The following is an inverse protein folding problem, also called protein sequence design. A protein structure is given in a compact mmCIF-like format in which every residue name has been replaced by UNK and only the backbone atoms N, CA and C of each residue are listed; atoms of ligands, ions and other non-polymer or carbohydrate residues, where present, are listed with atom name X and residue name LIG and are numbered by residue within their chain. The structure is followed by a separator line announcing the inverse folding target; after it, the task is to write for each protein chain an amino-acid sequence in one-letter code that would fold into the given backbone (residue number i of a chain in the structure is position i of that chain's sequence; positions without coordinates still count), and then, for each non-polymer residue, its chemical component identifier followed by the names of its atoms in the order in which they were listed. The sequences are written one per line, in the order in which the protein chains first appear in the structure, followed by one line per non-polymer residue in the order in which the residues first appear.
data_IF_813837909927
#
_entry.id   IF_813837909927
#
_cell.length_a   1.000
_cell.length_b   1.000
_cell.length_c   1.000
_cell.angle_alpha   90.00
_cell.angle_beta   90.00
_cell.angle_gamma   90.00
#
_symmetry.space_group_name_H-M   'P 1'
#
loop_
_entity.id
_entity.type
_entity.pdbx_description
1 polymer ?
#
# COMPACT_ATOMS: atom_id res chain seq x y z
N UNK A 1 -7.42 12.97 12.29
CA UNK A 1 -6.44 11.53 12.10
C UNK A 1 -5.82 12.11 11.31
N UNK A 2 -4.70 12.16 11.05
CA UNK A 2 -3.36 12.59 9.80
C UNK A 2 -3.70 11.22 9.08
N UNK A 3 -3.87 11.16 7.44
CA UNK A 3 -3.50 10.30 6.85
C UNK A 3 -2.29 9.91 6.51
N UNK A 4 -2.42 8.52 5.63
CA UNK A 4 -0.63 8.25 5.77
C UNK A 4 -0.79 7.41 4.00
N UNK A 5 0.55 8.05 3.08
CA UNK A 5 -0.17 7.31 2.10
C UNK A 5 0.86 5.73 2.07
N UNK A 6 0.74 5.12 1.22
CA UNK A 6 0.53 3.53 1.38
C UNK A 6 2.38 3.48 1.51
N UNK A 7 3.38 4.61 0.69
CA UNK A 7 4.74 4.79 0.67
C UNK A 7 5.09 4.23 1.92
N UNK A 8 4.29 5.92 2.82
CA UNK A 8 4.79 5.89 4.07
C UNK A 8 4.55 5.09 4.90
N UNK A 9 3.06 4.24 4.67
CA UNK A 9 2.89 3.36 5.84
C UNK A 9 3.91 2.28 5.92
N UNK A 10 4.31 1.75 4.43
CA UNK A 10 5.02 0.91 4.27
C UNK A 10 6.51 1.15 4.82
N UNK A 11 7.14 2.35 4.61
CA UNK A 11 8.26 2.65 5.31
C UNK A 11 8.23 2.38 7.26
N UNK A 12 7.04 2.92 7.28
CA UNK A 12 6.96 3.04 8.52
C UNK A 12 7.06 1.80 9.25
N UNK A 13 7.01 1.03 8.50
CA UNK A 13 6.87 -0.69 8.99
C UNK A 13 8.11 -1.43 8.46
N UNK A 14 9.32 -0.61 7.84
CA UNK A 14 10.26 -1.04 7.66
C UNK A 14 10.58 -1.82 6.39
N UNK A 15 9.70 -2.02 5.67
CA UNK A 15 9.47 -3.14 4.40
C UNK A 15 9.97 -2.36 3.09
N UNK A 16 10.88 -3.46 2.74
CA UNK A 16 11.17 -2.37 1.00
C UNK A 16 9.68 -3.18 0.44
N UNK A 17 9.91 -2.34 -1.08
CA UNK A 17 8.67 -2.80 -1.80
C UNK A 17 8.84 -4.19 -2.01
N UNK A 18 9.94 -4.77 -2.37
CA UNK A 18 9.80 -6.44 -2.81
C UNK A 18 9.74 -6.93 -1.37
N UNK A 19 9.69 -6.54 -0.37
CA UNK A 19 9.25 -7.32 0.77
C UNK A 19 8.04 -6.98 1.14
N UNK A 20 7.00 -5.97 1.03
CA UNK A 20 5.85 -5.97 1.09
C UNK A 20 4.93 -6.78 -0.42
N UNK A 21 5.44 -6.86 -1.10
CA UNK A 21 4.74 -7.77 -2.46
C UNK A 21 5.32 -8.53 -1.97
N UNK A 22 6.22 -9.64 -1.61
CA UNK A 22 6.12 -11.21 -1.14
C UNK A 22 4.87 -11.63 0.03
N UNK A 23 4.83 -10.62 1.16
CA UNK A 23 3.72 -10.76 2.13
C UNK A 23 2.71 -10.41 1.48
N UNK A 24 2.48 -9.47 0.33
CA UNK A 24 0.97 -10.02 -0.04
C UNK A 24 1.17 -10.52 -0.73
N UNK A 25 1.59 -11.31 -1.81
CA UNK A 25 1.77 -12.11 -2.73
C UNK A 25 1.62 -11.99 -4.09
N UNK A 26 2.22 -10.92 -4.38
CA UNK A 26 1.80 -9.75 -5.48
C UNK A 26 3.58 -9.55 -6.27
N UNK A 27 3.50 -9.04 -7.26
CA UNK A 27 4.88 -8.55 -7.90
C UNK A 27 5.23 -7.11 -7.03
N UNK A 28 6.38 -7.16 -7.03
CA UNK A 28 7.14 -5.66 -6.94
C UNK A 28 6.19 -4.74 -7.64
N UNK A 29 6.23 -5.14 -9.05
CA UNK A 29 5.87 -3.91 -9.59
C UNK A 29 3.99 -3.44 -9.13
N UNK A 30 3.56 -3.91 -8.87
CA UNK A 30 2.44 -3.75 -8.46
C UNK A 30 2.51 -2.77 -6.99
N UNK A 31 3.20 -3.43 -6.04
CA UNK A 31 3.31 -2.45 -5.35
C UNK A 31 3.81 -0.92 -5.69
N UNK A 32 4.86 -1.10 -6.81
CA UNK A 32 5.32 0.29 -7.27
C UNK A 32 4.11 1.15 -7.76
N UNK A 33 3.08 0.39 -8.67
CA UNK A 33 1.89 0.88 -9.73
C UNK A 33 1.37 1.26 -8.13
N UNK A 34 0.81 0.70 -7.28
CA UNK A 34 -0.03 1.36 -6.23
C UNK A 34 0.37 2.58 -5.80
N UNK A 35 1.68 2.53 -5.32
CA UNK A 35 2.19 3.97 -4.75
C UNK A 35 2.17 5.08 -5.69
N UNK A 36 2.25 4.99 -6.71
CA UNK A 36 2.80 5.68 -7.88
C UNK A 36 1.60 6.27 -8.11
N UNK A 37 -0.19 5.50 -7.94
CA UNK A 37 -1.10 5.90 -8.40
C UNK A 37 -1.34 5.66 -10.06
N UNK A 38 -0.81 4.42 -10.57
CA UNK A 38 -0.73 3.89 -11.68
C UNK A 38 -2.29 2.98 -11.52
N UNK A 39 -1.96 2.00 -10.71
CA UNK A 39 -2.81 1.38 -10.35
C UNK A 39 -3.61 1.61 -9.17
N UNK A 40 -5.08 1.28 -9.24
CA UNK A 40 -5.70 1.24 -7.85
C UNK A 40 -5.90 0.11 -6.91
N UNK A 41 -5.28 0.48 -5.85
CA UNK A 41 -5.71 -1.07 -4.89
C UNK A 41 -6.89 -1.26 -4.59
N UNK A 42 -6.93 -2.13 -5.07
CA UNK A 42 -8.61 -2.55 -4.65
C UNK A 42 -8.63 -3.13 -3.03
N UNK A 43 -9.74 -3.26 -2.78
CA UNK A 43 -10.56 -3.53 -1.47
C UNK A 43 -9.86 -4.11 -0.43
N UNK A 44 -9.70 -5.56 -1.37
CA UNK A 44 -9.31 -6.83 -0.84
C UNK A 44 -7.64 -6.99 -0.80
N UNK A 45 -6.70 -6.03 -1.39
CA UNK A 45 -5.06 -5.62 -1.16
C UNK A 45 -5.39 -4.33 -0.47
N UNK A 46 -6.22 -4.07 0.04
CA UNK A 46 -6.20 -2.44 0.99
C UNK A 46 -6.21 -3.36 2.28
N UNK A 47 -7.31 -3.73 2.67
CA UNK A 47 -7.42 -4.21 3.81
C UNK A 47 -5.96 -5.89 4.33
N UNK A 48 -4.97 -6.51 3.20
CA UNK A 48 -4.47 -7.38 3.46
C UNK A 48 -3.43 -6.13 3.57
N UNK A 49 -3.04 -5.30 3.33
CA UNK A 49 -1.97 -4.09 3.02
C UNK A 49 -2.57 -3.74 4.77
N UNK A 50 -3.23 -3.32 5.32
CA UNK A 50 -3.51 -2.91 6.52
C UNK A 50 -2.93 -3.63 7.95
N UNK A 51 -3.48 -5.26 7.49
CA UNK A 51 -3.47 -5.89 7.97
C UNK A 51 -1.39 -6.11 8.89
N UNK A 52 -0.88 -6.51 7.22
CA UNK A 52 0.45 -6.38 7.23
C UNK A 52 1.24 -4.98 7.84
N UNK A 53 1.07 -3.67 7.75
CA UNK A 53 1.37 -2.79 8.46
C UNK A 53 0.70 -2.51 9.57
N UNK A 54 -0.44 -2.67 9.92
CA UNK A 54 -0.95 -2.09 11.16
C UNK A 54 -2.11 -1.19 11.25
N UNK A 55 -2.09 -0.34 10.21
CA UNK A 55 -2.45 1.49 9.92
C UNK A 55 -4.08 0.93 9.56
N UNK A 56 -4.65 1.28 9.86
CA UNK A 56 -6.76 1.43 9.72
C UNK A 56 -6.72 1.79 8.19
N UNK A 57 -7.45 1.14 7.83
CA UNK A 57 -7.87 1.43 5.94
C UNK A 57 -8.48 2.77 6.22
N UNK A 58 -9.26 3.65 7.26
CA UNK A 58 -9.25 5.07 7.36
C UNK A 58 -8.47 6.05 7.47
N UNK A 59 -7.31 5.43 7.89
CA UNK A 59 -5.82 6.40 7.95
C UNK A 59 -4.96 6.02 6.71
N UNK A 60 -5.50 5.09 5.32
CA UNK A 60 -4.68 5.46 4.32
C UNK A 60 -5.24 6.00 3.27
N UNK A 61 -3.93 6.97 2.62
CA UNK A 61 -4.54 7.88 1.73
C UNK A 61 -4.21 6.83 0.65
N UNK A 62 -5.45 6.68 0.06
CA UNK A 62 -4.90 5.97 -1.50
C UNK A 62 -4.34 7.14 -2.64
N UNK A 63 -3.40 6.86 -3.39
CA UNK A 63 -3.36 7.79 -4.46
C UNK A 63 -4.69 8.06 -5.66
N UNK A 64 -4.66 9.12 -6.17
CA UNK A 64 -5.63 8.81 -7.27
C UNK A 64 -4.80 8.02 -8.28
N UNK A 65 -6.09 7.37 -8.95
CA UNK A 65 -5.67 6.70 -10.46
C UNK A 65 -5.06 8.27 -11.49
N UNK A 66 -3.82 7.86 -12.14
CA UNK A 66 -3.68 9.19 -13.26
C UNK A 66 -4.46 8.35 -14.23
N UNK A 67 -5.39 9.29 -15.17
CA UNK A 67 -6.01 9.19 -16.34
C UNK A 67 -5.16 9.33 -17.08
#
# INVERSE_FOLDING_TARGET
MAKITLEAARVNTKLTQAQLAEKMGVSRQSVIDWENGKREMRTPYLYLFCQITGFSADDILLPKKST
#
